data_IF_556356308174
#
_entry.id   IF_556356308174
#
_cell.length_a   1.000
_cell.length_b   1.000
_cell.length_c   1.000
_cell.angle_alpha   90.00
_cell.angle_beta   90.00
_cell.angle_gamma   90.00
#
_symmetry.space_group_name_H-M   'P 1'
#
loop_
_entity.id
_entity.type
_entity.pdbx_description
1 polymer ?
#
# COMPACT_ATOMS: atom_id res chain seq x y z
N UNK A 1 -65.56 0.58 27.29
CA UNK A 1 -64.92 1.93 26.77
C UNK A 1 -63.25 1.84 26.99
N UNK A 2 -63.11 1.72 28.32
CA UNK A 2 -61.67 1.84 28.96
C UNK A 2 -61.03 0.51 28.56
N UNK A 3 -61.54 -0.55 28.53
CA UNK A 3 -61.10 -1.54 28.81
C UNK A 3 -60.30 -1.72 26.53
N UNK A 4 -60.88 -1.25 26.08
CA UNK A 4 -60.02 -0.64 24.63
C UNK A 4 -59.43 0.07 24.93
N UNK A 5 -59.31 1.19 25.41
CA UNK A 5 -58.20 2.33 25.46
C UNK A 5 -57.04 1.50 26.00
N UNK A 6 -57.43 0.71 27.27
CA UNK A 6 -56.36 0.04 27.43
C UNK A 6 -55.17 -1.09 26.55
N UNK A 7 -56.02 -1.59 25.79
CA UNK A 7 -55.66 -2.60 24.39
C UNK A 7 -55.18 -2.08 23.87
N UNK A 8 -55.24 -0.67 23.59
CA UNK A 8 -55.08 -0.06 22.39
C UNK A 8 -53.19 1.18 22.99
N UNK A 9 -53.05 0.81 24.20
CA UNK A 9 -52.29 1.38 24.58
C UNK A 9 -50.84 0.00 25.10
N UNK A 10 -51.27 -0.94 25.32
CA UNK A 10 -50.27 -1.92 25.09
C UNK A 10 -50.12 -2.59 23.61
N UNK A 11 -51.26 -1.97 22.45
CA UNK A 11 -50.81 -2.29 21.70
C UNK A 11 -49.57 -1.56 20.24
N UNK A 12 -49.74 -0.15 21.33
CA UNK A 12 -48.75 0.94 20.74
C UNK A 12 -46.94 0.43 21.63
N UNK A 13 -47.78 0.14 22.56
CA UNK A 13 -46.67 0.12 23.50
C UNK A 13 -45.11 -1.45 23.05
N UNK A 14 -46.30 -2.29 22.32
CA UNK A 14 -45.56 -3.73 21.65
C UNK A 14 -45.01 -3.15 20.52
N UNK A 15 -46.12 -2.89 19.98
CA UNK A 15 -45.46 -2.24 18.35
C UNK A 15 -44.25 -1.04 18.41
N UNK A 16 -44.51 -0.22 19.11
CA UNK A 16 -43.24 0.79 19.78
C UNK A 16 -41.64 -0.58 19.90
N UNK A 17 -41.66 -1.12 20.45
CA UNK A 17 -40.95 -1.99 21.08
C UNK A 17 -40.25 -3.03 20.10
N UNK A 18 -41.01 -3.38 19.17
CA UNK A 18 -40.96 -4.58 18.25
C UNK A 18 -39.76 -3.04 16.60
N UNK A 19 -40.15 -2.32 17.35
CA UNK A 19 -39.87 -1.24 15.87
C UNK A 19 -38.48 -0.82 16.52
N UNK A 20 -37.89 -0.59 17.50
CA UNK A 20 -37.07 -0.17 18.52
C UNK A 20 -36.16 -1.59 17.96
N UNK A 21 -36.66 -2.60 18.59
CA UNK A 21 -35.74 -3.69 18.07
C UNK A 21 -35.14 -3.89 17.46
N UNK A 22 -36.11 -3.77 16.35
CA UNK A 22 -36.03 -4.34 14.55
C UNK A 22 -35.00 -3.02 13.81
N UNK A 23 -35.01 -1.88 14.35
CA UNK A 23 -33.51 -1.13 14.21
C UNK A 23 -32.11 -1.27 14.48
N UNK A 24 -32.14 -2.03 16.31
CA UNK A 24 -31.49 -2.18 16.82
C UNK A 24 -30.57 -3.54 16.11
N UNK A 25 -31.47 -4.81 15.47
CA UNK A 25 -30.49 -5.70 14.74
C UNK A 25 -30.23 -5.31 13.17
N UNK A 26 -31.33 -4.48 12.76
CA UNK A 26 -30.62 -3.64 11.37
C UNK A 26 -29.48 -3.12 11.42
N UNK A 27 -28.90 -2.36 12.50
CA UNK A 27 -27.96 -1.61 13.04
C UNK A 27 -26.90 -2.55 13.24
N UNK A 28 -27.18 -3.47 14.00
CA UNK A 28 -26.46 -4.92 14.05
C UNK A 28 -25.78 -5.25 13.05
N UNK A 29 -26.34 -5.33 12.01
CA UNK A 29 -26.53 -6.92 10.37
C UNK A 29 -25.95 -5.63 9.97
N UNK A 30 -25.78 -4.07 9.29
CA UNK A 30 -25.12 -3.25 8.91
C UNK A 30 -23.47 -2.93 9.19
N UNK A 31 -23.32 -3.08 10.72
CA UNK A 31 -22.01 -3.11 11.24
C UNK A 31 -21.05 -4.23 11.08
N UNK A 32 -22.01 -5.44 11.21
CA UNK A 32 -21.70 -7.21 11.11
C UNK A 32 -20.84 -7.05 9.76
N UNK A 33 -21.78 -6.61 8.80
CA UNK A 33 -21.57 -6.58 7.10
C UNK A 33 -20.58 -5.60 6.83
N UNK A 34 -20.55 -4.13 7.46
CA UNK A 34 -19.40 -3.65 6.86
C UNK A 34 -17.96 -3.88 7.50
N UNK A 35 -17.77 -4.33 8.29
CA UNK A 35 -16.60 -5.33 9.13
C UNK A 35 -16.39 -6.47 8.53
N UNK A 36 -16.98 -7.00 7.78
CA UNK A 36 -16.81 -8.63 6.96
C UNK A 36 -16.60 -7.95 5.85
N UNK A 37 -16.66 -7.27 4.84
CA UNK A 37 -16.78 -6.94 4.00
C UNK A 37 -15.12 -6.11 3.74
N UNK A 38 -14.97 -5.33 4.53
CA UNK A 38 -13.72 -4.29 5.14
C UNK A 38 -12.50 -5.82 5.14
N UNK A 39 -12.78 -6.40 6.00
CA UNK A 39 -11.95 -7.75 6.39
C UNK A 39 -11.56 -8.45 4.98
N UNK A 40 -12.48 -9.03 4.16
CA UNK A 40 -12.62 -9.43 3.05
C UNK A 40 -11.53 -8.43 1.88
N UNK A 41 -11.58 -7.46 1.94
CA UNK A 41 -11.32 -5.97 0.92
C UNK A 41 -9.45 -6.17 1.69
N UNK A 42 -9.55 -6.29 2.69
CA UNK A 42 -7.54 -6.40 3.24
C UNK A 42 -7.46 -7.33 3.11
N UNK A 43 -7.39 -8.66 3.25
CA UNK A 43 -7.01 -9.41 3.07
C UNK A 43 -6.83 -9.79 1.53
N UNK A 44 -7.78 -9.35 0.92
CA UNK A 44 -7.24 -9.47 -0.70
C UNK A 44 -6.11 -8.45 -1.41
N UNK A 45 -6.29 -7.76 -0.98
CA UNK A 45 -5.39 -6.53 -0.75
C UNK A 45 -3.90 -6.68 -0.70
N UNK A 46 -3.94 -7.10 0.56
CA UNK A 46 -2.50 -8.00 1.26
C UNK A 46 -2.13 -8.59 0.63
N UNK A 47 -2.61 -9.60 0.24
CA UNK A 47 -3.02 -11.13 -0.58
C UNK A 47 -1.98 -10.77 -1.78
N UNK A 48 -2.73 -9.65 -2.68
CA UNK A 48 -2.18 -8.94 -4.25
C UNK A 48 -1.18 -8.65 -4.09
N UNK A 49 -0.94 -7.90 -2.98
CA UNK A 49 0.57 -6.97 -2.94
C UNK A 49 1.99 -8.03 -2.48
N UNK A 50 1.18 -8.95 -1.49
CA UNK A 50 2.52 -9.83 -0.70
C UNK A 50 3.12 -11.08 -2.11
N UNK A 51 2.09 -11.50 -2.91
CA UNK A 51 2.25 -11.81 -4.08
C UNK A 51 2.83 -10.84 -5.06
N UNK A 52 2.99 -9.63 -5.61
CA UNK A 52 3.74 -9.35 -6.15
C UNK A 52 5.26 -9.13 -5.56
N UNK A 53 5.58 -8.77 -4.29
CA UNK A 53 6.36 -8.48 -3.59
C UNK A 53 7.63 -10.18 -4.06
N UNK A 54 6.77 -11.42 -4.08
CA UNK A 54 7.21 -11.99 -3.65
C UNK A 54 7.94 -12.94 -5.10
N UNK A 55 6.94 -12.14 -6.32
CA UNK A 55 7.13 -12.52 -7.52
C UNK A 55 8.42 -11.48 -8.16
N UNK A 56 8.64 -10.13 -7.12
CA UNK A 56 9.92 -9.42 -7.54
C UNK A 56 11.22 -9.80 -7.99
N UNK A 57 11.65 -9.40 -9.15
CA UNK A 57 12.72 -9.92 -9.39
C UNK A 57 13.99 -8.93 -8.86
N UNK A 58 15.34 -8.90 -8.83
CA UNK A 58 15.95 -8.15 -7.96
C UNK A 58 17.49 -8.22 -8.67
N UNK A 59 18.28 -6.96 -8.53
CA UNK A 59 19.36 -6.85 -8.96
C UNK A 59 20.40 -6.12 -8.50
N UNK A 60 21.54 -6.22 -8.71
CA UNK A 60 22.47 -5.07 -8.01
C UNK A 60 22.69 -3.71 -8.62
N UNK A 61 21.57 -3.67 -9.17
CA UNK A 61 21.21 -2.03 -9.37
C UNK A 61 19.20 -1.67 -9.17
N UNK A 62 18.90 -2.45 -8.85
CA UNK A 62 17.38 -2.29 -8.25
C UNK A 62 16.80 -3.83 -7.25
N UNK A 63 16.73 -3.45 -6.11
CA UNK A 63 16.25 -4.12 -4.85
C UNK A 63 15.34 -4.82 -5.41
N UNK A 64 14.47 -4.54 -6.19
CA UNK A 64 13.15 -5.40 -6.10
C UNK A 64 11.91 -4.53 -6.28
N UNK A 65 12.07 -4.01 -5.15
CA UNK A 65 11.01 -3.08 -5.00
C UNK A 65 11.40 -1.88 -3.67
N UNK A 66 10.92 -0.63 -4.33
CA UNK A 66 10.95 0.25 -3.31
C UNK A 66 9.94 1.19 -3.06
N UNK A 67 9.56 2.21 -2.24
CA UNK A 67 8.85 2.81 -1.84
C UNK A 67 9.53 4.16 -1.80
N UNK A 68 8.22 4.99 -2.48
CA UNK A 68 9.06 6.75 -2.53
C UNK A 68 7.77 7.23 -1.84
N UNK A 69 7.85 8.04 -0.85
CA UNK A 69 7.08 9.15 -0.15
C UNK A 69 6.40 10.31 -1.38
N UNK A 70 5.21 10.80 -1.35
CA UNK A 70 4.65 11.88 -1.33
C UNK A 70 4.80 13.11 -0.61
N UNK A 71 5.21 14.20 -1.03
CA UNK A 71 5.33 15.04 0.27
C UNK A 71 4.15 15.57 0.01
N UNK A 72 3.68 16.56 1.37
CA UNK A 72 2.20 17.52 1.41
C UNK A 72 2.99 18.33 3.19
N UNK A 73 3.18 19.77 2.72
CA UNK A 73 3.94 20.43 3.51
C UNK A 73 4.56 19.90 4.28
N UNK A 74 5.08 19.72 5.89
CA UNK A 74 6.24 19.21 6.75
C UNK A 74 5.90 17.67 6.33
N UNK A 75 5.36 17.10 5.76
CA UNK A 75 4.79 15.94 5.78
C UNK A 75 5.05 15.08 4.45
N UNK A 76 6.05 13.65 4.77
CA UNK A 76 6.44 13.02 3.70
C UNK A 76 5.03 11.28 3.99
N UNK A 77 4.33 11.02 3.22
CA UNK A 77 4.09 10.05 3.21
C UNK A 77 3.87 8.88 2.26
N UNK A 78 4.66 7.68 2.83
CA UNK A 78 5.39 6.54 1.99
C UNK A 78 4.14 5.67 1.36
N UNK A 79 3.15 6.27 0.62
CA UNK A 79 2.19 5.56 0.21
C UNK A 79 1.83 4.85 -1.23
N UNK A 80 3.56 5.01 -1.95
CA UNK A 80 3.59 4.67 -3.30
C UNK A 80 4.55 3.17 -3.03
N UNK A 81 4.50 1.79 -3.22
CA UNK A 81 5.04 1.03 -3.72
C UNK A 81 5.63 0.66 -5.26
N UNK A 82 6.46 0.58 -5.44
CA UNK A 82 6.95 0.20 -6.65
C UNK A 82 7.81 -1.17 -6.85
N UNK A 83 7.65 -2.04 -7.36
CA UNK A 83 7.87 -3.30 -7.34
C UNK A 83 8.48 -3.94 -8.62
N UNK A 84 9.87 -4.21 -9.23
CA UNK A 84 9.90 -5.04 -10.18
C UNK A 84 9.46 -6.20 -10.61
N UNK A 85 8.11 -6.22 -11.42
CA UNK A 85 7.56 -8.15 -12.12
C UNK A 85 7.41 -7.71 -12.99
N UNK A 86 8.46 -8.34 -13.96
CA UNK A 86 8.16 -8.26 -15.60
C UNK A 86 7.14 -9.94 -15.56
N UNK A 87 6.49 -9.97 -16.31
CA UNK A 87 5.74 -10.42 -16.84
C UNK A 87 6.79 -12.13 -17.77
N UNK A 88 7.43 -12.52 -17.66
CA UNK A 88 8.55 -13.31 -18.18
C UNK A 88 10.30 -13.28 -18.13
N UNK A 89 10.89 -13.46 -18.48
CA UNK A 89 12.04 -13.12 -18.44
C UNK A 89 12.36 -11.50 -18.26
N UNK A 90 12.70 -11.04 -17.47
CA UNK A 90 13.46 -9.29 -17.78
C UNK A 90 14.15 -9.14 -19.05
N UNK A 91 13.66 -8.06 -18.93
CA UNK A 91 14.35 -7.61 -20.35
C UNK A 91 16.28 -7.07 -20.17
N UNK A 92 16.54 -6.73 -18.92
CA UNK A 92 17.97 -6.25 -18.27
C UNK A 92 18.37 -7.13 -16.70
N UNK A 93 18.19 -8.46 -16.96
CA UNK A 93 18.38 -9.08 -15.44
C UNK A 93 19.25 -8.36 -14.48
N UNK A 94 20.22 -8.30 -14.94
CA UNK A 94 21.57 -7.67 -13.79
C UNK A 94 21.63 -6.20 -14.17
N UNK A 95 20.48 -5.50 -14.57
CA UNK A 95 20.91 -4.17 -15.00
C UNK A 95 19.33 -3.26 -14.35
N UNK A 96 18.40 -2.47 -14.16
CA UNK A 96 17.61 -1.71 -14.13
C UNK A 96 16.09 -2.41 -14.94
N UNK A 97 14.96 -2.27 -14.51
CA UNK A 97 14.22 -2.66 -14.88
C UNK A 97 13.71 -1.41 -15.94
N UNK A 98 12.42 -1.83 -16.79
CA UNK A 98 12.21 -1.08 -17.78
C UNK A 98 10.80 -1.11 -17.30
N UNK A 99 10.01 0.31 -17.16
CA UNK A 99 8.84 0.84 -17.13
C UNK A 99 7.47 -0.09 -17.50
N UNK A 100 7.91 -1.18 -18.47
CA UNK A 100 6.79 -1.67 -18.37
C UNK A 100 6.92 -2.88 -17.85
N UNK A 101 7.53 -3.29 -17.02
CA UNK A 101 8.33 -4.47 -15.69
C UNK A 101 7.67 -4.01 -14.29
N UNK A 102 7.36 -2.89 -14.16
CA UNK A 102 6.73 -2.20 -13.08
C UNK A 102 5.22 -2.03 -12.85
N UNK A 103 5.31 -2.92 -11.61
CA UNK A 103 3.88 -2.59 -11.07
C UNK A 103 3.94 -1.46 -9.32
N UNK A 104 3.28 -0.88 -9.64
CA UNK A 104 2.92 0.07 -8.85
C UNK A 104 1.73 0.10 -7.91
N UNK A 105 1.64 0.14 -6.72
CA UNK A 105 0.79 0.40 -5.72
C UNK A 105 0.60 1.76 -5.01
N UNK A 106 -0.52 2.86 -5.50
CA UNK A 106 -0.55 3.63 -4.48
C UNK A 106 -1.76 4.08 -4.88
N UNK A 107 -2.64 4.94 -3.48
CA UNK A 107 -3.93 5.71 -3.63
C UNK A 107 -4.06 6.16 -5.01
N UNK A 108 -5.17 6.51 -5.30
CA UNK A 108 -5.55 7.42 -6.69
C UNK A 108 -5.74 8.98 -5.97
N UNK A 109 -4.72 9.46 -6.82
CA UNK A 109 -4.50 10.97 -6.54
C UNK A 109 -5.81 12.08 -6.92
N UNK A 110 -7.16 11.24 -7.40
CA UNK A 110 -8.19 12.04 -7.88
C UNK A 110 -9.20 11.01 -6.62
N UNK A 111 -9.17 10.16 -5.77
CA UNK A 111 -10.26 9.70 -5.21
C UNK A 111 -8.91 8.49 -4.16
N UNK A 112 -8.68 9.39 -2.81
CA UNK A 112 -7.86 8.86 -2.12
C UNK A 112 -8.35 7.75 -1.25
N UNK A 113 -9.89 7.51 -1.36
CA UNK A 113 -10.55 6.01 -1.00
C UNK A 113 -9.94 4.54 -1.50
N UNK A 114 -9.78 5.42 -2.89
CA UNK A 114 -9.38 3.88 -3.85
C UNK A 114 -7.96 3.40 -3.91
N UNK A 115 -7.23 2.05 -3.42
CA UNK A 115 -6.15 2.20 -3.49
C UNK A 115 -6.18 0.82 -5.13
N UNK A 116 -5.14 1.94 -5.86
CA UNK A 116 -5.17 1.19 -7.14
C UNK A 116 -3.79 0.42 -7.45
N UNK A 117 -3.65 -0.48 -8.59
CA UNK A 117 -2.74 -1.37 -8.73
C UNK A 117 -2.47 -0.91 -10.71
N UNK A 118 -1.46 -0.11 -10.58
CA UNK A 118 -0.96 0.58 -12.08
C UNK A 118 0.00 -0.45 -12.54
N UNK A 119 0.02 -0.33 -14.00
CA UNK A 119 0.74 -0.84 -15.02
C UNK A 119 0.83 0.19 -16.39
N UNK A 120 2.09 -0.32 -16.61
CA UNK A 120 1.97 0.74 -18.15
C UNK A 120 3.00 0.00 -19.29
N UNK A 121 2.43 -1.48 -20.10
CA UNK A 121 3.05 -2.41 -20.36
C UNK A 121 3.61 -1.56 -22.18
N UNK A 122 3.22 -0.56 -22.51
CA UNK A 122 3.66 -0.17 -23.64
C UNK A 122 5.06 1.02 -23.27
N UNK A 123 5.21 1.06 -22.31
CA UNK A 123 6.29 2.11 -21.80
C UNK A 123 7.64 1.33 -21.58
N UNK A 124 8.63 0.82 -22.97
CA UNK A 124 10.07 0.07 -23.02
C UNK A 124 10.83 1.06 -22.20
N UNK A 125 10.64 2.67 -22.27
CA UNK A 125 11.74 3.22 -21.43
C UNK A 125 12.37 2.41 -19.80
N UNK A 126 13.83 2.56 -19.88
CA UNK A 126 14.42 1.83 -18.77
C UNK A 126 14.27 2.95 -17.71
N UNK A 127 13.76 2.54 -15.96
CA UNK A 127 13.41 2.99 -14.97
C UNK A 127 14.59 3.67 -14.80
N UNK A 128 14.42 5.04 -13.80
CA UNK A 128 15.60 6.09 -13.64
C UNK A 128 16.29 4.82 -12.07
N UNK A 129 18.06 6.14 -12.14
CA UNK A 129 18.49 5.20 -10.88
C UNK A 129 18.05 5.62 -9.62
N UNK A 130 18.18 4.86 -8.40
CA UNK A 130 17.60 4.98 -7.12
C UNK A 130 17.98 6.20 -6.57
N UNK A 131 18.83 6.72 -6.70
CA UNK A 131 19.66 8.47 -6.51
C UNK A 131 18.84 9.17 -7.20
N UNK A 132 18.11 8.91 -8.21
CA UNK A 132 17.34 9.94 -9.24
C UNK A 132 16.18 9.68 -8.84
N UNK A 133 15.77 10.93 -7.45
CA UNK A 133 14.61 11.10 -7.01
C UNK A 133 13.86 11.66 -7.63
N UNK A 134 14.16 12.92 -8.31
CA UNK A 134 13.32 14.05 -9.10
C UNK A 134 12.76 13.18 -10.34
N UNK A 135 13.68 12.62 -11.03
CA UNK A 135 13.43 11.88 -12.18
C UNK A 135 12.49 10.51 -11.70
N UNK A 136 12.34 10.32 -10.83
CA UNK A 136 11.46 9.08 -9.81
C UNK A 136 9.99 9.96 -9.65
N UNK A 137 9.52 10.67 -9.11
CA UNK A 137 9.19 11.79 -9.12
C UNK A 137 7.84 12.64 -10.09
N UNK A 138 8.48 12.59 -11.25
CA UNK A 138 8.32 12.57 -12.78
C UNK A 138 7.82 11.47 -13.15
N UNK A 139 8.42 10.80 -13.35
CA UNK A 139 7.98 9.24 -13.97
C UNK A 139 7.05 8.57 -13.05
N UNK A 140 6.45 8.83 -11.77
CA UNK A 140 5.44 8.31 -10.97
C UNK A 140 4.54 8.98 -10.91
N UNK A 141 4.20 10.67 -11.11
CA UNK A 141 3.53 11.66 -11.55
C UNK A 141 2.63 10.72 -12.94
N UNK A 142 3.82 11.01 -13.74
CA UNK A 142 2.86 10.88 -15.54
C UNK A 142 2.41 9.04 -15.22
N UNK A 143 2.97 8.43 -14.54
CA UNK A 143 2.24 6.76 -14.27
C UNK A 143 0.80 7.00 -13.41
N UNK A 144 0.82 7.40 -12.40
CA UNK A 144 -0.25 8.14 -11.38
C UNK A 144 -1.46 8.59 -12.79
N UNK A 145 -1.14 9.67 -13.77
CA UNK A 145 -2.15 10.23 -14.72
C UNK A 145 -2.40 9.47 -15.66
N UNK A 146 -1.59 8.81 -16.59
CA UNK A 146 -1.46 7.86 -17.50
C UNK A 146 -1.95 6.58 -17.72
N UNK A 147 -1.59 5.78 -16.47
CA UNK A 147 -1.01 4.32 -16.56
C UNK A 147 -2.44 3.65 -17.27
N UNK A 148 -2.08 3.02 -18.44
CA UNK A 148 -2.90 2.27 -19.19
C UNK A 148 -2.87 0.95 -18.60
N UNK A 149 -2.75 0.52 -17.52
CA UNK A 149 -3.48 -0.88 -16.85
C UNK A 149 -3.43 -0.17 -15.35
N UNK A 150 -5.08 0.04 -15.27
CA UNK A 150 -5.67 0.62 -13.84
C UNK A 150 -6.28 -0.61 -13.36
N UNK A 151 -6.13 -1.14 -12.01
CA UNK A 151 -7.07 -2.00 -11.37
C UNK A 151 -7.05 -1.10 -10.21
N UNK A 152 -8.81 -1.42 -9.92
CA UNK A 152 -8.99 -0.74 -8.17
C UNK A 152 -8.57 -1.79 -7.60
N UNK A 153 -8.17 -1.98 -6.29
CA UNK A 153 -7.95 -3.17 -5.54
C UNK A 153 -8.97 -2.87 -4.08
N UNK A 154 -9.15 -1.51 -4.03
CA UNK A 154 -10.29 -1.53 -2.98
C UNK A 154 -10.66 0.56 -3.00
N UNK A 155 -11.90 0.25 -2.55
CA UNK A 155 -12.31 1.98 -2.44
C UNK A 155 -12.96 2.25 -0.96
N UNK A 156 -12.37 1.84 -0.19
CA UNK A 156 -12.54 1.39 1.45
C UNK A 156 -11.39 2.29 2.02
N UNK A 157 -10.33 2.71 1.37
CA UNK A 157 -9.34 3.45 2.12
C UNK A 157 -10.02 4.39 3.24
N UNK A 158 -9.36 4.70 4.58
CA UNK A 158 -9.95 5.25 5.43
C UNK A 158 -9.03 6.72 4.79
N UNK A 159 -9.84 7.70 4.40
CA UNK A 159 -8.98 9.12 4.61
C UNK A 159 -9.19 9.98 5.34
N UNK A 160 -7.75 10.86 5.68
CA UNK A 160 -7.76 11.89 6.61
C UNK A 160 -6.94 12.93 5.39
N UNK A 161 -7.61 13.95 6.34
CA UNK A 161 -7.45 15.41 5.53
C UNK A 161 -6.27 15.77 6.11
N UNK A 162 -5.21 16.50 5.56
CA UNK A 162 -3.74 17.13 6.01
C UNK A 162 -4.29 18.18 5.67
N UNK A 163 -4.21 19.03 6.77
CA UNK A 163 -4.29 20.58 6.69
C UNK A 163 -3.00 21.18 7.20
N UNK A 164 -2.23 21.94 5.99
CA UNK A 164 -1.45 22.42 5.99
C UNK A 164 -1.65 23.88 6.72
N UNK A 165 -1.10 24.33 6.91
CA UNK A 165 -0.87 26.18 7.80
C UNK A 165 -0.97 27.08 6.72
N UNK A 166 -2.22 27.59 6.18
CA UNK A 166 -2.09 28.92 5.39
C UNK A 166 -2.79 28.23 4.05
N UNK A 167 -3.36 26.82 4.33
CA UNK A 167 -4.09 26.48 2.82
C UNK A 167 -5.60 26.13 2.85
N UNK A 168 -6.26 27.43 2.72
CA UNK A 168 -7.91 26.42 2.25
C UNK A 168 -8.34 25.31 1.61
N UNK A 169 -6.76 24.65 0.57
CA UNK A 169 -7.48 23.61 0.38
C UNK A 169 -7.22 22.11 1.15
N UNK A 170 -7.87 21.28 1.57
CA UNK A 170 -8.10 20.54 2.53
C UNK A 170 -7.40 19.12 1.25
N UNK A 171 -6.11 18.56 1.34
CA UNK A 171 -6.07 18.18 0.40
C UNK A 171 -5.91 16.36 1.40
N UNK A 172 -6.87 15.53 0.71
CA UNK A 172 -7.69 14.08 1.69
C UNK A 172 -6.32 12.94 1.02
N UNK A 173 -5.96 12.03 2.21
CA UNK A 173 -4.94 11.12 1.50
C UNK A 173 -5.26 9.74 1.95
N UNK A 174 -4.95 9.01 1.55
CA UNK A 174 -6.03 7.49 1.77
C UNK A 174 -4.82 6.93 2.98
N UNK A 175 -5.19 6.38 3.89
CA UNK A 175 -4.28 5.89 4.99
C UNK A 175 -3.79 4.30 4.20
N UNK A 176 -2.75 4.28 3.42
CA UNK A 176 -1.85 3.48 3.04
C UNK A 176 -0.37 4.06 3.33
N UNK A 177 0.14 2.96 4.33
CA UNK A 177 1.61 2.95 4.64
C UNK A 177 2.65 1.90 4.19
N UNK A 178 3.35 2.25 3.22
CA UNK A 178 5.05 0.82 2.98
C UNK A 178 5.89 0.97 3.91
N UNK A 179 6.74 0.47 4.43
CA UNK A 179 8.03 0.76 5.06
C UNK A 179 8.85 -0.62 3.83
N UNK A 180 9.87 0.13 3.99
CA UNK A 180 11.02 -1.12 3.24
C UNK A 180 12.25 -1.31 4.12
N UNK A 181 12.21 -2.57 4.74
CA UNK A 181 13.85 -2.63 4.99
C UNK A 181 14.52 -3.63 4.53
N UNK A 182 16.11 -3.10 4.28
CA UNK A 182 17.11 -3.64 3.60
C UNK A 182 18.07 -3.75 4.27
N UNK A 183 18.75 -5.16 4.49
CA UNK A 183 20.10 -5.26 4.96
C UNK A 183 20.96 -6.33 3.78
N UNK A 184 22.37 -5.88 3.31
CA UNK A 184 22.74 -4.63 3.51
C UNK A 184 21.97 -3.49 2.79
N UNK A 185 21.93 -2.32 3.47
CA UNK A 185 20.89 -1.00 2.90
C UNK A 185 21.65 -0.59 1.32
N UNK A 186 20.87 0.21 0.89
CA UNK A 186 21.34 0.91 -0.54
C UNK A 186 22.94 1.47 -0.27
N UNK A 187 22.75 2.39 0.53
CA UNK A 187 23.99 3.21 1.21
C UNK A 187 24.91 2.09 1.57
N UNK A 188 25.39 1.19 2.02
CA UNK A 188 26.07 0.36 2.91
C UNK A 188 26.78 -0.01 1.28
N UNK A 189 25.68 -0.51 0.48
CA UNK A 189 26.65 -1.03 -0.81
C UNK A 189 26.89 -0.02 -1.92
N UNK A 190 26.63 0.89 -1.55
CA UNK A 190 27.19 2.45 -2.43
C UNK A 190 28.62 2.76 -2.04
N UNK A 191 28.72 2.45 -0.42
CA UNK A 191 29.84 2.49 -0.03
C UNK A 191 30.84 1.64 -0.22
N UNK A 192 30.34 0.39 -0.24
CA UNK A 192 31.26 -0.66 -0.80
C UNK A 192 31.87 -0.68 -2.05
N UNK A 193 30.70 -0.12 -2.96
CA UNK A 193 31.18 0.49 -4.43
C UNK A 193 32.04 0.97 -4.44
N UNK A 194 32.02 2.04 -3.84
CA UNK A 194 32.43 3.55 -4.01
C UNK A 194 34.38 3.11 -3.02
N UNK A 195 34.74 1.65 -2.33
CA UNK A 195 35.32 1.25 -1.86
C UNK A 195 35.42 2.32 -0.26
N UNK A 196 34.80 2.30 0.07
CA UNK A 196 34.96 3.13 1.42
C UNK A 196 34.77 2.03 2.46
N UNK A 197 34.21 0.99 2.34
CA UNK A 197 34.46 0.16 2.77
C UNK A 197 34.40 -1.45 2.36
N UNK A 198 34.61 -2.43 3.45
CA UNK A 198 35.26 -3.50 2.92
C UNK A 198 34.40 -4.52 3.13
N UNK A 199 34.40 -5.91 2.17
CA UNK A 199 32.96 -6.83 2.21
C UNK A 199 32.61 -7.44 3.19
N UNK A 200 33.63 -7.54 3.94
CA UNK A 200 33.24 -8.02 5.59
C UNK A 200 32.72 -7.17 6.35
N UNK A 201 33.13 -5.58 6.23
CA UNK A 201 32.47 -4.52 7.45
C UNK A 201 30.63 -3.91 6.38
N UNK A 202 30.44 -4.90 5.87
CA UNK A 202 29.21 -5.22 5.16
C UNK A 202 28.13 -5.66 6.25
N UNK A 203 26.77 -4.79 6.85
CA UNK A 203 25.90 -5.78 7.28
C UNK A 203 25.08 -7.00 6.92
N UNK A 204 25.72 -7.89 6.51
CA UNK A 204 25.18 -9.03 6.33
C UNK A 204 24.03 -9.95 6.84
N UNK A 205 22.53 -9.10 6.47
CA UNK A 205 21.54 -10.46 7.27
C UNK A 205 22.31 -11.59 8.18
N UNK A 206 21.56 -11.98 9.18
CA UNK A 206 22.35 -13.26 9.95
C UNK A 206 24.00 -13.74 9.26
N UNK A 207 24.69 -12.51 8.84
CA UNK A 207 25.95 -13.45 8.74
C UNK A 207 26.21 -13.83 7.58
N UNK A 208 25.18 -14.39 6.55
CA UNK A 208 24.93 -15.18 5.28
C UNK A 208 26.04 -14.36 3.98
N UNK A 209 27.35 -14.43 4.02
CA UNK A 209 27.79 -14.21 2.70
C UNK A 209 29.53 -15.00 2.89
N UNK A 210 29.97 -15.05 1.59
CA UNK A 210 31.19 -15.84 1.48
C UNK A 210 32.64 -14.62 1.54
N UNK A 211 33.39 -15.09 0.59
CA UNK A 211 34.57 -14.23 -0.53
C UNK A 211 34.24 -13.69 -1.37
N UNK A 212 33.22 -14.54 -2.22
CA UNK A 212 32.63 -13.62 -3.32
C UNK A 212 31.06 -13.63 -3.51
N UNK A 213 30.45 -14.22 -2.55
CA UNK A 213 28.29 -13.68 -2.69
C UNK A 213 28.20 -13.28 -1.51
N UNK A 214 27.37 -12.18 -1.80
CA UNK A 214 26.77 -11.93 0.66
C UNK A 214 25.42 -12.26 -0.17
N UNK A 215 24.38 -12.09 0.69
CA UNK A 215 22.99 -12.20 0.37
C UNK A 215 21.80 -11.23 1.22
N UNK A 216 21.55 -10.40 0.26
CA UNK A 216 20.78 -9.26 0.36
C UNK A 216 19.52 -9.71 0.95
N UNK A 217 19.01 -9.06 1.81
CA UNK A 217 17.31 -9.14 2.69
C UNK A 217 16.66 -8.05 2.20
N UNK A 218 15.90 -8.13 1.72
CA UNK A 218 14.73 -6.77 1.24
C UNK A 218 13.02 -7.07 1.78
N UNK A 219 13.19 -6.62 2.81
CA UNK A 219 11.25 -6.63 3.40
C UNK A 219 10.59 -5.57 3.05
N UNK A 220 9.32 -5.78 2.73
CA UNK A 220 8.61 -4.43 2.70
C UNK A 220 7.18 -5.21 3.76
N UNK A 221 6.78 -4.03 4.45
CA UNK A 221 5.88 -3.82 5.27
C UNK A 221 5.01 -3.41 4.90
N UNK A 222 3.24 -3.79 5.12
CA UNK A 222 2.37 -2.58 4.37
C UNK A 222 1.59 -2.49 5.05
N UNK A 223 1.20 -1.20 5.91
CA UNK A 223 -0.24 -1.24 6.56
C UNK A 223 -1.56 -0.11 5.79
N UNK A 224 -2.64 -1.30 5.83
CA UNK A 224 -3.69 0.08 5.81
C UNK A 224 -4.43 0.04 6.37
N UNK A 225 -5.79 1.22 6.84
CA UNK A 225 -6.73 1.36 7.28
C UNK A 225 -7.97 1.57 6.28
N UNK A 226 -9.21 0.25 6.33
CA UNK A 226 -9.84 -0.04 5.52
C UNK A 226 -11.51 0.73 6.73
N UNK A 227 -12.49 1.24 5.89
CA UNK A 227 -13.48 1.87 6.48
C UNK A 227 -14.77 0.95 6.31
N UNK A 228 -15.32 0.79 7.58
CA UNK A 228 -15.97 -0.52 7.84
C UNK A 228 -17.43 -0.28 7.49
N UNK A 229 -17.98 1.00 6.70
CA UNK A 229 -19.29 1.77 6.73
C UNK A 229 -19.09 2.85 5.36
N UNK A 230 -20.05 2.91 4.60
CA UNK A 230 -20.68 3.26 3.46
C UNK A 230 -20.86 4.88 3.24
N UNK A 231 -20.97 5.66 4.64
CA UNK A 231 -20.82 7.36 4.67
C UNK A 231 -20.34 8.01 5.48
N UNK A 232 -20.17 9.39 4.66
CA UNK A 232 -19.57 10.30 5.31
C UNK A 232 -20.23 10.54 6.94
N UNK A 233 -18.93 10.51 8.46
CA UNK A 233 -18.88 10.48 9.37
C UNK A 233 -17.98 9.95 10.00
N UNK A 234 -17.97 10.18 11.40
CA UNK A 234 -16.46 8.79 11.73
C UNK A 234 -16.80 7.48 12.10
N UNK A 235 -16.33 6.97 10.73
CA UNK A 235 -16.73 5.53 10.31
C UNK A 235 -15.57 4.73 11.40
N UNK A 236 -15.67 3.38 12.08
CA UNK A 236 -14.93 2.76 12.62
C UNK A 236 -14.29 2.37 11.38
N UNK A 237 -12.57 2.63 11.90
CA UNK A 237 -11.54 1.83 10.51
C UNK A 237 -11.37 0.97 11.37
N UNK A 238 -10.58 -0.20 10.07
CA UNK A 238 -10.26 -1.44 10.64
C UNK A 238 -8.66 -1.16 9.97
N UNK A 239 -7.72 -1.74 11.06
CA UNK A 239 -6.28 -1.43 10.47
C UNK A 239 -5.72 -3.06 10.05
N UNK A 240 -5.35 -3.24 9.00
CA UNK A 240 -4.58 -4.26 8.30
C UNK A 240 -2.97 -4.42 7.66
N UNK A 241 -2.44 -5.34 8.43
CA UNK A 241 -0.96 -5.30 8.37
C UNK A 241 -0.50 -6.94 8.01
N UNK A 242 0.33 -6.27 6.42
CA UNK A 242 1.03 -7.46 5.77
C UNK A 242 2.34 -7.31 5.57
N UNK A 243 3.25 -8.60 5.54
CA UNK A 243 4.65 -8.18 5.09
C UNK A 243 5.47 -9.40 4.47
N UNK A 244 5.98 -8.86 2.92
CA UNK A 244 6.46 -9.97 2.22
C UNK A 244 8.13 -9.44 2.22
N UNK A 245 9.00 -10.57 1.95
CA UNK A 245 10.31 -10.77 1.76
C UNK A 245 10.97 -11.44 0.82
N UNK A 246 11.86 -10.33 0.18
CA UNK A 246 13.18 -11.32 -0.68
C UNK A 246 14.40 -11.17 -0.41
N UNK A 247 14.92 -12.82 -1.11
CA UNK A 247 16.44 -12.81 -1.19
C UNK A 247 16.83 -12.16 -2.15
N UNK A 248 18.40 -11.73 -2.42
CA UNK A 248 19.32 -11.32 -3.64
C UNK A 248 20.58 -11.77 -3.37
N UNK A 249 21.14 -12.13 -4.33
CA UNK A 249 22.55 -12.36 -4.17
C UNK A 249 23.11 -11.19 -4.74
N UNK A 250 24.35 -10.90 -4.02
CA UNK A 250 25.46 -9.68 -4.78
C UNK A 250 26.55 -10.04 -4.71
N UNK A 251 27.28 -9.85 -5.76
CA UNK A 251 28.48 -10.70 -6.39
C UNK A 251 29.48 -9.38 -5.72
N UNK A 252 30.67 -10.38 -5.17
CA UNK A 252 31.58 -9.00 -5.01
C UNK A 252 32.67 -8.74 -6.24
#
# INVERSE_FOLDING_TARGET
>A
MTELLAASVIMTLIAGSMTTLSMAVQGANGYCLGQTTAAQHGRVVLQRIEKAILAAHASEQFPGFVVFSDAVGAYDFPDTLVVWQPTGAPANPTGRPRVSELVIFCPNPQNPAQLLELRHPGNTSTAPTLSGTSAWTSLLNNLKANATSRVELTNRLRTASTNTSGSTSTNLRGAVRFNVLMAPSEVQWAQYRAGSIAWNDIDWPLGMYSSQIGVRSIACQCELQLQTGDGEGAHASLPFFGSAAITTELSR
#
